data_IF_388117983882
#
_entry.id   IF_388117983882
#
_cell.length_a   1.000
_cell.length_b   1.000
_cell.length_c   1.000
_cell.angle_alpha   90.00
_cell.angle_beta   90.00
_cell.angle_gamma   90.00
#
_symmetry.space_group_name_H-M   'P 1'
#
loop_
_entity.id
_entity.type
_entity.pdbx_description
1 polymer ?
#
# COMPACT_ATOMS: atom_id res chain seq x y z
N UNK A 1 52.41 2.27 2.26
CA UNK A 1 50.99 1.68 2.33
C UNK A 1 51.11 0.92 0.96
N UNK A 2 50.86 -0.35 0.99
CA UNK A 2 50.70 -1.80 0.51
C UNK A 2 49.59 -1.80 0.26
N UNK A 3 49.09 -1.66 -1.12
CA UNK A 3 47.64 -2.26 -1.30
C UNK A 3 47.68 -3.30 -1.54
N UNK A 4 47.46 -4.75 -1.06
CA UNK A 4 47.05 -5.64 -2.06
C UNK A 4 46.61 -5.59 -3.50
N UNK A 5 47.01 -6.23 -4.45
CA UNK A 5 46.34 -6.47 -5.43
C UNK A 5 45.20 -6.84 -5.51
N UNK A 6 45.03 -7.78 -4.54
CA UNK A 6 43.48 -8.63 -4.32
C UNK A 6 42.50 -7.83 -4.12
N UNK A 7 43.08 -6.09 -3.40
CA UNK A 7 41.69 -5.22 -2.75
C UNK A 7 41.83 -4.28 -4.22
N UNK A 8 42.69 -4.08 -4.53
CA UNK A 8 42.75 -3.16 -6.00
C UNK A 8 41.67 -4.16 -6.98
N UNK A 9 41.49 -4.81 -7.20
CA UNK A 9 41.02 -5.55 -8.34
C UNK A 9 39.19 -6.02 -7.85
N UNK A 10 39.25 -6.08 -6.04
CA UNK A 10 37.77 -6.10 -5.77
C UNK A 10 37.34 -4.36 -6.13
N UNK A 11 37.89 -3.37 -5.63
CA UNK A 11 37.56 -2.38 -5.50
C UNK A 11 37.46 -1.68 -7.13
N UNK A 12 37.90 -2.35 -7.64
CA UNK A 12 37.94 -1.99 -9.57
C UNK A 12 36.46 -2.52 -10.11
N UNK A 13 36.50 -3.63 -9.68
CA UNK A 13 35.93 -4.11 -10.41
C UNK A 13 34.61 -4.02 -10.24
N UNK A 14 34.21 -4.00 -9.17
CA UNK A 14 32.56 -3.13 -8.73
C UNK A 14 32.21 -1.59 -9.10
N UNK A 15 33.25 -1.05 -9.00
CA UNK A 15 33.41 0.41 -9.68
C UNK A 15 32.82 0.13 -10.86
N UNK A 16 33.94 -0.73 -11.81
CA UNK A 16 33.62 -0.77 -13.60
C UNK A 16 32.22 -1.32 -13.60
N UNK A 17 31.28 -2.42 -13.03
CA UNK A 17 30.48 -2.74 -13.40
C UNK A 17 28.84 -1.83 -12.85
N UNK A 18 29.49 -0.67 -11.92
CA UNK A 18 28.42 -0.05 -11.79
C UNK A 18 28.82 1.06 -12.98
N UNK A 19 29.78 1.16 -13.89
CA UNK A 19 29.62 2.79 -14.53
C UNK A 19 29.25 2.11 -16.27
N UNK A 20 29.82 0.50 -16.24
CA UNK A 20 28.94 -0.18 -17.38
C UNK A 20 27.37 0.00 -17.32
N UNK A 21 26.86 -0.36 -15.98
CA UNK A 21 25.29 -0.05 -16.39
C UNK A 21 24.77 1.05 -16.16
N UNK A 22 25.46 1.89 -15.98
CA UNK A 22 25.11 3.75 -15.99
C UNK A 22 25.53 3.95 -17.52
N UNK A 23 26.36 3.67 -18.17
CA UNK A 23 27.22 3.88 -19.45
C UNK A 23 25.90 3.43 -20.65
N UNK A 24 25.30 1.99 -20.16
CA UNK A 24 24.50 1.11 -21.00
C UNK A 24 22.88 2.01 -21.02
N UNK A 25 22.90 3.17 -19.83
CA UNK A 25 21.15 4.00 -19.84
C UNK A 25 20.31 2.15 -18.70
N UNK A 26 20.82 1.16 -18.46
CA UNK A 26 20.13 0.68 -17.88
C UNK A 26 19.99 0.75 -16.22
N UNK A 27 20.75 1.87 -15.73
CA UNK A 27 20.61 2.65 -14.34
C UNK A 27 20.18 3.93 -14.61
N UNK A 28 18.77 4.37 -15.00
CA UNK A 28 18.48 5.69 -14.99
C UNK A 28 18.33 5.95 -13.74
N UNK A 29 19.30 6.88 -13.32
CA UNK A 29 19.16 7.66 -11.62
C UNK A 29 18.05 8.76 -11.83
N UNK A 30 17.09 8.32 -10.77
CA UNK A 30 16.26 8.99 -10.85
C UNK A 30 14.88 8.17 -11.62
N UNK A 31 13.97 8.27 -10.69
CA UNK A 31 12.55 7.51 -10.45
C UNK A 31 11.65 6.61 -10.38
N UNK A 32 12.13 6.14 -8.32
CA UNK A 32 12.09 5.74 -8.06
C UNK A 32 11.23 6.85 -7.25
N UNK A 33 10.26 6.96 -7.95
CA UNK A 33 8.99 7.90 -6.92
C UNK A 33 8.34 7.05 -6.20
N UNK A 34 8.75 7.12 -4.92
CA UNK A 34 8.37 6.40 -3.95
C UNK A 34 6.39 7.32 -4.48
N UNK A 35 5.70 6.35 -4.10
CA UNK A 35 4.05 6.99 -4.13
C UNK A 35 4.13 7.99 -2.55
N UNK A 36 4.00 9.21 -3.23
CA UNK A 36 3.87 10.17 -1.83
C UNK A 36 2.89 9.49 -0.63
N UNK A 37 3.21 9.46 0.13
CA UNK A 37 2.60 8.64 1.58
C UNK A 37 1.64 9.74 1.77
N UNK A 38 0.60 9.53 1.46
CA UNK A 38 -0.98 10.60 1.74
C UNK A 38 -1.25 10.44 3.26
N UNK A 39 -0.24 11.50 3.83
CA UNK A 39 -0.22 11.37 5.15
C UNK A 39 -1.54 12.71 5.27
N UNK A 40 -2.17 13.03 5.48
CA UNK A 40 -3.20 13.39 5.36
C UNK A 40 -4.45 12.67 5.75
N UNK A 41 -4.82 11.29 5.14
CA UNK A 41 -5.42 10.57 5.01
C UNK A 41 -5.17 9.77 6.43
N UNK A 42 -3.82 9.17 6.09
CA UNK A 42 -3.48 8.60 7.63
C UNK A 42 -3.55 8.88 8.89
N UNK A 43 -3.51 10.26 9.17
CA UNK A 43 -3.35 11.11 10.58
C UNK A 43 -4.51 11.59 10.32
N UNK A 44 -6.11 11.62 9.91
CA UNK A 44 -7.12 11.13 10.22
C UNK A 44 -7.62 10.81 11.34
N UNK A 45 -8.55 11.74 12.69
CA UNK A 45 -9.09 10.69 13.63
C UNK A 45 -10.53 10.34 13.50
N UNK A 46 -11.43 10.68 12.13
CA UNK A 46 -12.22 10.29 12.04
C UNK A 46 -12.20 9.81 10.60
N UNK A 47 -13.04 8.92 10.12
CA UNK A 47 -13.92 8.19 8.91
C UNK A 47 -14.02 9.23 8.44
N UNK A 48 -14.60 10.20 8.04
CA UNK A 48 -15.29 11.36 6.77
C UNK A 48 -13.62 12.28 6.55
N UNK A 49 -13.13 12.24 7.68
CA UNK A 49 -11.85 13.21 7.10
C UNK A 49 -10.77 11.73 6.34
N UNK A 50 -10.57 11.05 6.70
CA UNK A 50 -9.77 10.17 6.32
C UNK A 50 -10.22 9.60 4.61
N UNK A 51 -11.67 9.80 4.36
CA UNK A 51 -11.97 9.40 3.07
C UNK A 51 -11.41 10.76 2.15
N UNK A 52 -11.84 11.90 3.35
CA UNK A 52 -12.08 13.10 2.52
C UNK A 52 -10.30 13.63 2.16
N UNK A 53 -9.28 12.61 2.63
CA UNK A 53 -7.67 12.90 2.70
C UNK A 53 -7.40 12.14 1.53
N UNK A 54 -8.50 11.00 0.88
CA UNK A 54 -8.19 10.04 -0.03
C UNK A 54 -8.05 11.15 -1.39
N UNK A 55 -8.39 12.29 -1.38
CA UNK A 55 -9.10 12.90 -2.15
C UNK A 55 -10.45 12.90 -3.39
N UNK A 56 -11.10 11.87 -2.61
CA UNK A 56 -12.56 11.15 -2.88
C UNK A 56 -13.51 11.97 -2.66
N UNK A 57 -14.40 11.96 -4.06
CA UNK A 57 -16.24 12.59 -3.44
C UNK A 57 -16.73 11.43 -2.88
N UNK A 58 -17.91 12.33 -2.16
CA UNK A 58 -18.88 11.39 -1.04
C UNK A 58 -18.59 9.90 -2.17
N UNK A 59 -18.57 9.02 -0.91
CA UNK A 59 -18.57 7.34 -1.34
C UNK A 59 -19.50 7.52 -1.74
N UNK A 60 -20.08 6.24 -3.05
CA UNK A 60 -21.55 5.94 -3.24
C UNK A 60 -21.44 4.19 -2.62
N UNK A 61 -22.34 3.83 -1.86
CA UNK A 61 -23.07 2.54 -1.59
C UNK A 61 -23.10 1.67 -3.22
N UNK A 62 -21.88 0.48 -3.02
CA UNK A 62 -22.35 -0.13 -4.48
C UNK A 62 -21.91 -1.88 -3.55
N UNK A 63 -23.05 -2.57 -4.59
CA UNK A 63 -22.97 -4.46 -4.30
C UNK A 63 -21.59 -5.33 -5.39
N UNK A 64 -21.73 -4.25 -6.06
CA UNK A 64 -20.30 -5.20 -6.80
C UNK A 64 -19.11 -5.02 -5.88
N UNK A 65 -18.92 -4.59 -4.61
CA UNK A 65 -17.74 -4.83 -3.71
C UNK A 65 -18.36 -5.87 -2.82
N UNK A 66 -17.44 -7.25 -2.88
CA UNK A 66 -17.48 -8.38 -1.76
C UNK A 66 -16.60 -8.01 -1.18
N UNK A 67 -16.96 -8.04 0.08
CA UNK A 67 -16.76 -7.68 1.47
C UNK A 67 -16.52 -8.83 2.25
N UNK A 68 -15.81 -9.54 3.07
CA UNK A 68 -15.74 -10.74 3.98
C UNK A 68 -14.72 -10.27 4.90
N UNK A 69 -16.10 -10.23 6.23
CA UNK A 69 -15.22 -10.08 7.74
C UNK A 69 -15.79 -11.01 8.45
N UNK A 70 -14.84 -11.53 9.55
CA UNK A 70 -15.73 -12.43 10.37
C UNK A 70 -16.90 -11.42 11.26
N UNK A 71 -17.80 -11.66 11.75
CA UNK A 71 -19.18 -11.14 12.81
C UNK A 71 -18.13 -10.96 14.60
N UNK A 72 -17.55 -12.58 14.86
CA UNK A 72 -17.18 -12.40 15.46
C UNK A 72 -15.59 -12.66 15.55
N UNK A 73 -14.66 -11.52 15.90
CA UNK A 73 -12.87 -11.83 15.69
C UNK A 73 -12.59 -12.40 17.48
N UNK A 74 -11.69 -13.63 17.37
CA UNK A 74 -11.20 -14.11 18.46
C UNK A 74 -10.02 -13.32 18.85
N UNK A 75 -9.63 -12.68 17.90
CA UNK A 75 -8.45 -11.98 18.52
C UNK A 75 -8.42 -10.67 17.40
N UNK A 76 -8.84 -9.55 18.39
CA UNK A 76 -8.84 -8.20 17.71
C UNK A 76 -7.49 -7.23 17.34
N UNK A 77 -6.12 -7.76 16.92
CA UNK A 77 -4.99 -7.60 16.44
C UNK A 77 -4.89 -8.30 15.16
N UNK A 78 -5.32 -9.09 15.23
CA UNK A 78 -5.19 -10.15 13.57
C UNK A 78 -6.76 -10.31 13.25
N UNK A 79 -7.60 -9.58 12.87
CA UNK A 79 -8.69 -9.42 12.22
C UNK A 79 -8.86 -10.20 10.97
N UNK A 80 -8.97 -11.14 9.96
CA UNK A 80 -9.13 -11.04 8.50
C UNK A 80 -9.86 -10.72 7.97
N UNK A 81 -9.55 -9.65 6.73
CA UNK A 81 -10.89 -9.22 6.23
C UNK A 81 -10.18 -9.43 4.25
N UNK A 82 -11.27 -10.14 3.79
CA UNK A 82 -10.87 -10.31 2.13
C UNK A 82 -12.16 -9.12 1.37
N UNK A 83 -11.58 -8.72 0.67
CA UNK A 83 -12.60 -7.49 -0.18
C UNK A 83 -11.80 -8.10 -1.93
N UNK A 84 -13.14 -7.93 -2.71
CA UNK A 84 -12.86 -8.51 -3.96
C UNK A 84 -13.56 -7.12 -4.77
N UNK A 85 -13.41 -6.41 -5.91
CA UNK A 85 -13.82 -5.42 -6.43
C UNK A 85 -14.34 -6.21 -7.72
N UNK A 86 -15.85 -5.69 -8.09
CA UNK A 86 -16.18 -6.37 -9.78
C UNK A 86 -16.06 -4.95 -10.42
N UNK A 87 -15.63 -3.97 -10.06
CA UNK A 87 -15.82 -2.43 -10.58
C UNK A 87 -14.73 -2.58 -11.39
N UNK A 88 -15.27 -2.16 -12.94
CA UNK A 88 -14.16 -2.15 -14.17
C UNK A 88 -13.04 -0.92 -13.56
N UNK A 89 -11.76 -1.36 -14.05
CA UNK A 89 -10.69 -0.22 -14.02
C UNK A 89 -10.37 0.17 -12.43
N UNK A 90 -10.49 -0.91 -11.69
CA UNK A 90 -10.11 -0.67 -10.28
C UNK A 90 -8.88 -0.10 -10.15
N UNK A 91 -8.72 1.28 -9.62
CA UNK A 91 -7.38 1.39 -9.32
C UNK A 91 -6.32 1.37 -7.72
N UNK A 92 -7.35 1.66 -6.73
CA UNK A 92 -6.94 1.41 -5.04
C UNK A 92 -8.60 0.78 -4.87
N UNK A 93 -7.60 0.10 -3.39
CA UNK A 93 -8.68 -0.63 -2.71
C UNK A 93 -8.14 -0.03 -1.06
N UNK A 94 -9.07 0.50 -0.48
CA UNK A 94 -8.15 1.40 1.00
C UNK A 94 -9.84 0.33 1.95
N UNK A 95 -9.16 0.35 2.91
CA UNK A 95 -9.90 -0.33 4.51
C UNK A 95 -9.52 0.53 5.51
N UNK A 96 -10.62 0.64 6.44
CA UNK A 96 -11.03 1.56 7.03
C UNK A 96 -11.76 1.11 8.17
N UNK A 97 -11.28 0.84 9.45
CA UNK A 97 -11.11 0.69 10.68
C UNK A 97 -12.13 1.87 11.67
N UNK A 98 -13.39 1.90 11.87
CA UNK A 98 -14.44 3.06 11.96
C UNK A 98 -13.87 4.01 13.55
N UNK A 99 -13.62 2.75 14.23
CA UNK A 99 -13.32 3.00 16.10
C UNK A 99 -11.77 3.14 16.00
N UNK A 100 -11.35 2.72 14.72
CA UNK A 100 -9.83 2.76 15.32
C UNK A 100 -9.45 4.85 15.63
N UNK A 101 -7.95 4.61 16.07
CA UNK A 101 -7.49 5.74 16.52
C UNK A 101 -7.40 6.68 14.98
N UNK A 102 -6.97 6.37 13.97
CA UNK A 102 -7.05 6.76 12.85
C UNK A 102 -7.40 5.24 11.90
N UNK A 103 -9.05 5.52 11.27
CA UNK A 103 -9.77 4.83 10.62
C UNK A 103 -9.00 4.33 9.20
N UNK A 104 -8.09 5.00 8.33
CA UNK A 104 -7.45 4.48 7.41
C UNK A 104 -6.12 3.26 8.40
N UNK A 105 -6.76 2.28 7.60
CA UNK A 105 -5.60 1.30 7.90
C UNK A 105 -4.96 1.04 6.98
N UNK A 106 -5.00 0.67 5.87
CA UNK A 106 -4.67 0.14 4.79
C UNK A 106 -5.20 1.27 3.25
N UNK A 107 -3.84 1.42 2.38
CA UNK A 107 -4.15 1.39 0.86
C UNK A 107 -3.99 0.75 -0.11
N UNK A 108 -4.64 -0.02 -1.23
CA UNK A 108 -3.63 -1.33 -1.87
C UNK A 108 -3.64 -0.39 -3.43
N UNK A 109 -2.66 -0.42 -4.21
CA UNK A 109 -2.86 0.21 -5.29
C UNK A 109 -3.02 -1.14 -6.31
N UNK A 110 -3.80 -0.92 -7.10
CA UNK A 110 -4.19 -2.25 -7.72
C UNK A 110 -3.41 -1.89 -9.14
N UNK A 111 -2.33 -3.02 -9.82
CA UNK A 111 -1.99 -2.11 -11.16
C UNK A 111 -2.81 -2.71 -12.00
N UNK A 112 -2.86 -1.95 -13.09
CA UNK A 112 -3.67 -2.45 -14.63
C UNK A 112 -3.37 -3.97 -14.92
N UNK A 113 -4.45 -4.64 -15.38
CA UNK A 113 -4.44 -6.31 -15.42
C UNK A 113 -4.38 -7.07 -13.97
N UNK A 114 -4.49 -6.93 -12.86
CA UNK A 114 -4.52 -7.19 -11.72
C UNK A 114 -5.80 -7.38 -11.44
N UNK A 115 -6.35 -8.67 -10.57
CA UNK A 115 -7.60 -9.05 -10.16
C UNK A 115 -7.70 -8.38 -8.98
N UNK A 116 -8.66 -7.75 -8.74
CA UNK A 116 -8.97 -6.48 -7.66
C UNK A 116 -9.02 -7.13 -6.42
N UNK A 117 -8.72 -7.91 -5.79
CA UNK A 117 -9.09 -9.03 -4.67
C UNK A 117 -7.85 -8.86 -3.96
N UNK A 118 -8.05 -8.41 -2.53
CA UNK A 118 -6.88 -8.68 -1.31
C UNK A 118 -7.65 -9.10 0.07
N UNK A 119 -6.44 -10.11 0.22
CA UNK A 119 -6.55 -10.49 1.68
C UNK A 119 -5.91 -9.99 2.51
N UNK A 120 -5.99 -9.80 3.87
CA UNK A 120 -5.45 -9.13 5.16
C UNK A 120 -6.00 -9.09 6.02
N UNK A 121 -5.24 -8.91 7.55
CA UNK A 121 -5.30 -8.67 8.64
C UNK A 121 -5.04 -7.04 9.15
N UNK A 122 -6.19 -6.84 9.84
CA UNK A 122 -6.17 -5.31 10.24
C UNK A 122 -6.44 -5.28 11.71
N UNK A 123 -5.88 -4.64 12.30
CA UNK A 123 -5.67 -4.01 14.12
C UNK A 123 -7.16 -3.69 14.30
N UNK A 124 -7.83 -4.57 15.25
CA UNK A 124 -9.40 -3.53 15.98
C UNK A 124 -9.35 -3.13 16.93
N UNK A 125 -9.37 -2.18 17.38
CA UNK A 125 -8.93 -1.72 19.29
C UNK A 125 -10.51 -2.18 19.70
N UNK A 126 -11.48 -1.99 19.24
CA UNK A 126 -12.77 -2.81 19.69
C UNK A 126 -13.82 -3.20 18.49
N UNK A 127 -14.56 -3.38 18.55
CA UNK A 127 -16.22 -4.22 18.24
C UNK A 127 -16.12 -2.10 16.69
N UNK A 128 -16.11 -2.58 15.91
CA UNK A 128 -16.28 -1.67 15.13
C UNK A 128 -17.20 -1.99 13.41
N UNK A 129 -17.88 -1.38 12.91
CA UNK A 129 -17.65 -1.26 11.36
C UNK A 129 -16.25 -1.17 10.86
N UNK A 130 -16.17 -2.36 9.48
CA UNK A 130 -14.92 -1.89 8.74
C UNK A 130 -15.50 -1.29 7.31
N UNK A 131 -15.10 -0.83 6.93
CA UNK A 131 -15.36 -0.15 5.38
C UNK A 131 -14.29 -0.53 4.25
N UNK A 132 -14.89 -0.97 3.34
CA UNK A 132 -14.05 -0.79 1.94
C UNK A 132 -13.95 0.24 1.02
N UNK A 133 -13.33 1.47 0.62
CA UNK A 133 -13.62 2.19 -0.59
C UNK A 133 -12.58 1.76 -1.62
N UNK A 134 -13.17 1.65 -2.38
CA UNK A 134 -12.75 1.24 -4.14
C UNK A 134 -12.59 2.82 -4.77
N UNK A 135 -11.53 2.65 -5.77
CA UNK A 135 -11.31 3.65 -6.97
C UNK A 135 -10.87 3.27 -8.45
#
# INVERSE_FOLDING_TARGET
MNMNRRQLLKSGGNASLLAVLMGAGLLKPGFAFAADWNKSAFSATDLAGAIKGMGGSEPIPSTEISFIAPDIAENGAVVPVSITSKIPNTQSISVFVEKNPNPLTAVFEIAEGTEPTITTRVKMGQTSNVHALVK
#
